data_IF_535931110324
#
_entry.id   IF_535931110324
#
_cell.length_a   1.000
_cell.length_b   1.000
_cell.length_c   1.000
_cell.angle_alpha   90.00
_cell.angle_beta   90.00
_cell.angle_gamma   90.00
#
_symmetry.space_group_name_H-M   'P 1'
#
loop_
_entity.id
_entity.type
_entity.pdbx_description
1 polymer ?
#
# COMPACT_ATOMS: atom_id res chain seq x y z
N UNK A 1 -7.73 61.57 -23.19
CA UNK A 1 -7.78 60.96 -22.28
C UNK A 1 -6.56 60.19 -22.69
N UNK A 2 -5.56 60.18 -21.76
CA UNK A 2 -4.32 59.25 -22.17
C UNK A 2 -4.77 57.85 -21.55
N UNK A 3 -5.00 56.86 -21.83
CA UNK A 3 -4.39 55.32 -20.59
C UNK A 3 -3.53 55.30 -20.28
N UNK A 4 -3.16 55.37 -19.22
CA UNK A 4 -1.64 54.93 -18.31
C UNK A 4 -1.96 53.22 -18.10
N UNK A 5 -1.39 51.89 -18.73
CA UNK A 5 -1.32 50.99 -18.73
C UNK A 5 -0.10 50.63 -17.85
N UNK A 6 -0.09 50.49 -16.55
CA UNK A 6 1.05 50.13 -15.77
C UNK A 6 1.16 48.66 -15.65
N UNK A 7 2.92 47.94 -16.49
CA UNK A 7 3.40 47.10 -16.98
C UNK A 7 3.04 46.19 -15.80
N UNK A 8 2.89 45.19 -16.06
CA UNK A 8 2.66 44.02 -15.26
C UNK A 8 4.44 43.44 -14.65
N UNK A 9 4.71 43.36 -13.32
CA UNK A 9 5.83 42.92 -13.43
C UNK A 9 6.72 41.69 -13.62
N UNK A 10 6.70 41.12 -14.70
CA UNK A 10 7.82 39.99 -14.96
C UNK A 10 7.93 39.46 -13.58
N UNK A 11 9.13 40.13 -12.81
CA UNK A 11 9.26 39.58 -11.79
C UNK A 11 9.31 38.68 -10.35
N UNK A 12 7.56 39.17 -10.48
CA UNK A 12 6.87 38.68 -9.04
C UNK A 12 6.33 36.90 -9.15
N UNK A 13 6.27 36.98 -10.70
CA UNK A 13 6.06 35.76 -10.98
C UNK A 13 6.97 34.25 -10.96
N UNK A 14 8.27 35.00 -11.16
CA UNK A 14 9.60 34.17 -10.81
C UNK A 14 9.78 34.14 -9.57
N UNK A 15 9.95 34.70 -8.52
CA UNK A 15 10.30 34.76 -7.30
C UNK A 15 8.99 33.61 -6.59
N UNK A 16 7.66 33.87 -6.96
CA UNK A 16 6.60 33.00 -6.06
C UNK A 16 6.74 31.30 -7.07
N UNK A 17 7.11 31.47 -8.00
CA UNK A 17 7.78 29.49 -8.71
C UNK A 17 8.95 29.00 -8.08
N UNK A 18 9.87 30.36 -7.50
CA UNK A 18 11.38 29.46 -6.71
C UNK A 18 10.74 29.33 -5.41
N UNK A 19 10.04 30.04 -4.82
CA UNK A 19 9.63 30.07 -3.18
C UNK A 19 8.93 28.20 -3.38
N UNK A 20 8.29 28.53 -4.62
CA UNK A 20 7.00 26.91 -4.43
C UNK A 20 7.89 25.58 -4.85
N UNK A 21 8.86 25.58 -5.35
CA UNK A 21 10.15 24.73 -5.18
C UNK A 21 10.70 24.33 -4.31
N UNK A 22 11.10 25.57 -3.70
CA UNK A 22 11.63 25.43 -2.39
C UNK A 22 11.17 24.92 -1.29
N UNK A 23 9.79 24.83 -1.13
CA UNK A 23 8.92 24.55 -0.29
C UNK A 23 8.91 23.36 -0.79
N UNK A 24 8.65 22.75 -1.74
CA UNK A 24 8.42 21.25 -1.98
C UNK A 24 9.74 20.77 -1.68
N UNK A 25 10.94 20.97 -2.35
CA UNK A 25 12.07 20.61 -2.17
C UNK A 25 12.47 20.68 -0.53
N UNK A 26 12.13 21.66 0.47
CA UNK A 26 12.29 21.53 1.86
C UNK A 26 11.38 20.47 2.53
N UNK A 27 10.10 20.21 2.24
CA UNK A 27 8.49 19.23 2.28
C UNK A 27 9.55 17.40 1.83
N UNK A 28 10.47 17.41 0.77
CA UNK A 28 10.89 16.19 -0.04
C UNK A 28 12.05 16.14 0.69
N UNK A 29 12.68 16.51 1.49
CA UNK A 29 13.73 17.24 2.24
C UNK A 29 13.59 16.25 3.85
N UNK A 30 12.56 16.70 3.94
CA UNK A 30 11.47 16.59 5.54
C UNK A 30 10.92 14.95 5.97
N UNK A 31 10.34 15.20 4.42
CA UNK A 31 9.96 13.68 4.44
C UNK A 31 11.15 12.59 4.49
N UNK A 32 12.03 12.67 3.83
CA UNK A 32 13.23 11.90 3.39
C UNK A 32 14.15 11.63 5.13
N UNK A 33 14.25 13.22 5.40
CA UNK A 33 14.47 13.22 6.92
C UNK A 33 13.78 12.04 8.39
N UNK A 34 12.49 12.25 8.13
CA UNK A 34 11.52 11.94 8.39
C UNK A 34 11.47 9.93 8.56
N UNK A 35 11.57 9.84 7.24
CA UNK A 35 12.05 8.47 7.35
C UNK A 35 13.42 7.78 7.29
N UNK A 36 14.71 8.18 7.52
CA UNK A 36 15.84 8.00 7.54
C UNK A 36 16.19 7.93 8.66
N UNK A 37 15.55 8.40 10.50
CA UNK A 37 16.05 8.95 11.72
C UNK A 37 16.01 7.77 12.18
N UNK A 38 15.91 6.22 12.19
CA UNK A 38 16.05 5.49 12.95
C UNK A 38 17.31 4.67 12.16
N UNK A 39 18.41 4.88 13.02
CA UNK A 39 19.53 4.23 13.05
C UNK A 39 19.10 2.72 13.94
N UNK A 40 19.41 1.62 13.00
CA UNK A 40 19.16 0.47 14.20
C UNK A 40 20.39 0.52 15.33
N UNK A 41 19.41 0.26 16.09
CA UNK A 41 20.44 -0.23 17.04
C UNK A 41 21.32 -1.21 17.48
N UNK A 42 22.40 -1.57 16.70
CA UNK A 42 22.91 -2.77 17.25
C UNK A 42 23.44 -3.25 18.36
N UNK A 43 22.86 -3.69 19.22
CA UNK A 43 22.76 -4.26 20.74
C UNK A 43 21.83 -5.34 20.90
N UNK A 44 22.22 -6.51 21.47
CA UNK A 44 21.55 -7.38 21.11
C UNK A 44 20.50 -7.50 22.66
N UNK A 45 19.47 -6.11 22.28
CA UNK A 45 18.28 -6.38 23.40
C UNK A 45 17.21 -7.14 22.44
N UNK A 46 17.31 -8.24 22.81
CA UNK A 46 15.96 -9.16 22.26
C UNK A 46 14.68 -8.74 22.16
N UNK A 47 13.85 -9.21 21.59
CA UNK A 47 12.51 -9.09 21.33
C UNK A 47 11.31 -8.17 22.40
N UNK A 48 12.20 -8.06 24.24
CA UNK A 48 11.47 -6.98 24.68
C UNK A 48 11.57 -5.91 24.12
N UNK A 49 12.73 -5.17 23.94
CA UNK A 49 13.10 -3.77 23.26
C UNK A 49 12.07 -3.76 21.94
N UNK A 50 12.19 -4.71 21.05
CA UNK A 50 10.95 -3.73 20.01
C UNK A 50 9.43 -4.26 20.25
N UNK A 51 9.08 -5.32 20.73
CA UNK A 51 7.70 -4.98 21.67
C UNK A 51 7.62 -4.00 22.44
N UNK A 52 8.48 -3.72 23.28
CA UNK A 52 8.67 -2.07 23.76
C UNK A 52 8.37 -0.85 22.96
N UNK A 53 9.27 -0.60 21.90
CA UNK A 53 8.52 -0.05 20.89
C UNK A 53 7.72 0.27 20.67
N UNK A 54 7.24 -0.94 19.77
CA UNK A 54 6.19 -1.18 19.03
C UNK A 54 4.50 -0.64 20.28
N UNK A 55 4.99 -1.16 21.29
CA UNK A 55 3.80 -0.41 22.34
C UNK A 55 3.92 1.07 22.27
N UNK A 56 4.70 1.48 22.35
CA UNK A 56 5.38 2.64 22.93
C UNK A 56 4.39 3.76 21.58
N UNK A 57 4.88 3.00 20.24
CA UNK A 57 3.98 3.69 19.01
C UNK A 57 2.71 3.89 18.89
N UNK A 58 2.03 2.43 19.39
CA UNK A 58 0.37 2.16 19.63
C UNK A 58 0.34 3.36 20.72
N UNK A 59 1.17 3.74 21.83
CA UNK A 59 0.26 4.23 22.63
C UNK A 59 0.22 5.65 21.96
N UNK A 60 1.41 6.26 21.26
CA UNK A 60 1.14 7.50 20.68
C UNK A 60 0.18 7.85 19.76
N UNK A 61 -0.23 6.79 18.89
CA UNK A 61 -0.86 6.88 18.23
C UNK A 61 -2.65 7.17 18.77
N UNK A 62 -3.01 6.13 19.68
CA UNK A 62 -3.96 5.83 20.44
C UNK A 62 -4.41 7.81 20.89
N UNK A 63 -3.03 8.13 21.77
CA UNK A 63 -3.30 10.05 22.61
C UNK A 63 -3.29 10.67 21.39
N UNK A 64 -3.03 10.78 19.74
CA UNK A 64 -3.66 11.82 18.39
C UNK A 64 -4.81 11.50 18.14
N UNK A 65 -5.41 10.22 18.71
CA UNK A 65 -6.81 10.30 18.66
C UNK A 65 -7.80 11.81 18.98
N UNK A 66 -8.81 12.20 18.69
CA UNK A 66 -9.71 13.15 19.33
C UNK A 66 -10.65 12.18 19.93
N UNK A 67 -10.85 12.59 21.35
CA UNK A 67 -11.80 11.98 22.18
C UNK A 67 -13.31 11.81 21.64
N UNK A 68 -13.66 12.93 21.14
CA UNK A 68 -15.09 13.06 20.58
C UNK A 68 -14.62 12.92 19.19
N UNK A 69 -14.57 12.74 18.58
CA UNK A 69 -13.97 12.29 16.79
C UNK A 69 -13.44 11.02 16.74
N UNK A 70 -13.30 9.64 17.77
CA UNK A 70 -13.00 8.42 17.89
C UNK A 70 -12.96 7.93 16.42
N UNK A 71 -13.82 7.74 15.15
CA UNK A 71 -14.76 7.28 14.52
C UNK A 71 -13.91 7.99 13.08
N UNK A 72 -13.32 9.71 13.26
CA UNK A 72 -12.94 9.97 11.94
C UNK A 72 -11.39 10.08 12.16
N UNK A 73 -11.20 8.25 12.10
CA UNK A 73 -9.70 7.62 11.89
C UNK A 73 -9.84 7.00 10.68
N UNK A 74 -8.32 6.74 9.89
CA UNK A 74 -7.96 5.94 8.70
C UNK A 74 -7.78 4.75 9.65
N UNK A 75 -8.49 3.30 9.23
CA UNK A 75 -8.44 1.94 9.78
C UNK A 75 -7.52 1.54 8.73
N UNK A 76 -6.59 1.27 8.62
CA UNK A 76 -5.95 -0.13 7.89
C UNK A 76 -6.67 -1.38 8.45
N UNK A 77 -7.21 -2.29 7.15
CA UNK A 77 -8.16 -3.62 7.24
C UNK A 77 -7.31 -4.72 6.22
N UNK A 78 -7.57 -5.88 6.98
CA UNK A 78 -6.73 -6.86 6.29
C UNK A 78 -8.11 -7.97 5.61
N UNK A 79 -7.86 -7.63 5.02
CA UNK A 79 -9.27 -9.11 4.51
C UNK A 79 -8.51 -10.65 4.82
N UNK A 80 -9.92 -11.64 5.70
CA UNK A 80 -9.55 -13.03 5.58
C UNK A 80 -10.43 -13.45 4.47
N UNK A 81 -9.90 -14.34 3.96
CA UNK A 81 -10.57 -15.48 3.16
C UNK A 81 -9.86 -16.76 3.25
N UNK A 82 -10.59 -17.62 2.99
CA UNK A 82 -10.20 -19.05 2.36
C UNK A 82 -9.43 -19.25 1.26
N UNK A 83 -8.20 -20.32 1.77
CA UNK A 83 -7.49 -20.42 0.47
C UNK A 83 -7.46 -22.09 -0.12
N UNK A 84 -7.53 -22.35 -1.39
CA UNK A 84 -8.02 -23.64 -2.08
C UNK A 84 -6.74 -24.94 -1.38
N UNK A 85 -6.43 -25.55 -0.88
CA UNK A 85 -6.03 -26.51 0.36
C UNK A 85 -4.72 -27.25 -0.23
N UNK A 86 -3.75 -25.99 -0.77
CA UNK A 86 -2.56 -26.80 -1.16
C UNK A 86 -1.38 -26.30 -0.08
N UNK A 87 -1.80 -26.70 0.91
CA UNK A 87 -0.71 -25.83 2.15
C UNK A 87 -0.41 -24.30 2.12
N UNK A 88 -1.29 -23.66 1.91
CA UNK A 88 -0.99 -21.94 1.77
C UNK A 88 -2.42 -21.86 2.59
N UNK A 89 -2.89 -22.73 3.82
CA UNK A 89 -3.89 -22.27 4.47
C UNK A 89 -3.24 -20.90 5.18
N UNK A 90 -3.95 -19.91 5.20
CA UNK A 90 -3.78 -18.77 6.09
C UNK A 90 -2.62 -17.98 5.27
N UNK A 91 -2.68 -17.84 4.07
CA UNK A 91 -2.15 -16.69 3.04
C UNK A 91 -2.59 -15.22 3.33
N UNK A 92 -3.39 -15.05 3.67
CA UNK A 92 -3.78 -13.65 4.29
C UNK A 92 -3.18 -12.89 5.66
N UNK A 93 -2.86 -14.24 6.25
CA UNK A 93 -1.92 -14.40 7.93
C UNK A 93 -0.61 -13.89 7.32
N UNK A 94 0.19 -14.05 6.21
CA UNK A 94 1.48 -13.80 6.40
C UNK A 94 1.56 -12.15 6.38
N UNK A 95 2.56 -12.15 7.33
CA UNK A 95 3.20 -10.73 8.05
C UNK A 95 3.11 -10.13 8.87
N UNK A 96 1.50 -10.61 9.28
CA UNK A 96 0.67 -10.37 10.38
C UNK A 96 1.74 -10.67 11.73
N UNK A 97 1.54 -9.98 12.54
CA UNK A 97 0.97 -8.31 13.02
C UNK A 97 1.71 -7.36 12.25
N UNK A 98 2.99 -7.85 11.94
CA UNK A 98 4.38 -6.70 11.95
C UNK A 98 4.35 -6.16 10.54
N UNK A 99 3.53 -6.20 9.54
CA UNK A 99 3.15 -5.11 8.60
C UNK A 99 2.20 -4.21 9.02
N UNK A 100 1.17 -4.70 9.34
CA UNK A 100 -0.14 -3.87 9.35
C UNK A 100 0.57 -3.00 10.66
N UNK A 101 1.49 -3.36 12.12
CA UNK A 101 1.83 -2.33 12.63
C UNK A 101 2.76 -1.55 12.53
N UNK A 102 3.16 -1.50 11.78
CA UNK A 102 5.09 -1.17 10.94
C UNK A 102 4.05 0.59 10.02
N UNK A 103 3.36 -0.35 9.31
CA UNK A 103 2.91 0.09 8.03
C UNK A 103 1.61 1.41 8.89
N UNK A 104 1.07 1.04 9.97
CA UNK A 104 -0.19 2.62 10.23
C UNK A 104 0.89 2.81 11.27
N UNK A 105 1.31 2.62 11.75
CA UNK A 105 2.79 3.33 12.22
C UNK A 105 3.68 4.46 11.41
N UNK A 106 3.77 3.86 10.17
CA UNK A 106 4.34 5.36 9.31
C UNK A 106 3.28 5.89 8.77
N UNK A 107 2.11 5.58 8.33
CA UNK A 107 1.13 6.73 8.27
C UNK A 107 1.10 7.49 8.54
N UNK A 108 0.89 7.22 10.31
CA UNK A 108 0.91 8.14 11.26
C UNK A 108 1.95 9.18 11.29
N UNK A 109 3.21 8.72 11.15
CA UNK A 109 4.26 9.66 11.35
C UNK A 109 4.72 10.47 9.73
N UNK A 110 4.15 9.96 8.90
CA UNK A 110 4.65 10.13 7.25
C UNK A 110 3.42 11.29 6.73
N UNK A 111 2.21 11.49 7.37
CA UNK A 111 0.89 12.17 6.78
C UNK A 111 0.00 12.92 8.29
N UNK A 112 -0.46 13.35 7.37
CA UNK A 112 -2.05 14.29 8.68
C UNK A 112 -3.00 13.40 8.54
N UNK A 113 -2.78 12.13 8.69
CA UNK A 113 -4.32 11.11 8.70
C UNK A 113 -3.65 10.72 10.29
N UNK A 114 -5.20 10.70 10.87
CA UNK A 114 -5.23 9.93 12.26
C UNK A 114 -5.43 8.34 11.63
N UNK A 115 -4.71 7.69 12.53
CA UNK A 115 -4.55 6.57 11.93
C UNK A 115 -4.85 5.26 13.24
N UNK A 116 -6.07 4.75 12.76
CA UNK A 116 -5.76 3.50 14.32
C UNK A 116 -5.51 3.02 14.56
N UNK A 117 -4.55 2.60 15.62
CA UNK A 117 -3.34 1.62 16.10
C UNK A 117 -4.22 0.07 15.66
N UNK A 118 -3.15 -0.80 16.15
CA UNK A 118 -3.42 -1.90 15.48
C UNK A 118 -3.36 -2.70 14.60
N UNK A 119 -4.09 -3.62 14.97
CA UNK A 119 -4.65 -4.63 13.63
C UNK A 119 -5.66 -4.88 13.14
N UNK A 120 -6.62 -4.69 11.94
CA UNK A 120 -8.04 -5.09 12.24
C UNK A 120 -7.82 -6.21 10.83
N UNK A 121 -8.22 -7.37 11.48
CA UNK A 121 -8.74 -8.36 10.65
C UNK A 121 -10.37 -8.58 9.96
N UNK A 122 -10.62 -8.51 9.03
CA UNK A 122 -12.44 -8.43 8.71
C UNK A 122 -12.63 -9.67 7.19
N UNK A 123 -13.80 -10.37 8.18
CA UNK A 123 -14.30 -10.96 7.21
C UNK A 123 -15.46 -10.64 6.00
N UNK A 124 -14.84 -10.76 4.54
CA UNK A 124 -15.70 -10.30 3.52
C UNK A 124 -17.09 -10.33 3.85
N UNK A 125 -18.15 -10.89 3.96
CA UNK A 125 -19.41 -11.19 3.98
C UNK A 125 -19.74 -10.24 5.54
N UNK A 126 -18.83 -9.56 6.47
CA UNK A 126 -19.42 -8.72 7.85
C UNK A 126 -19.95 -7.82 6.99
N UNK A 127 -20.93 -6.94 7.58
CA UNK A 127 -21.60 -5.89 7.30
C UNK A 127 -20.96 -4.46 7.61
N UNK A 128 -19.84 -4.79 8.55
CA UNK A 128 -19.07 -3.47 8.65
C UNK A 128 -17.71 -3.38 7.75
N UNK A 129 -18.06 -4.41 6.95
CA UNK A 129 -17.29 -4.02 5.41
C UNK A 129 -17.04 -2.84 4.47
N UNK A 130 -18.40 -2.20 4.82
CA UNK A 130 -18.43 -0.87 4.29
C UNK A 130 -17.78 0.30 5.02
N UNK A 131 -17.63 -0.07 6.33
CA UNK A 131 -16.79 1.08 7.05
C UNK A 131 -15.41 1.64 6.76
N UNK A 132 -14.84 0.34 5.98
CA UNK A 132 -13.46 0.75 5.17
C UNK A 132 -13.31 1.14 4.50
N UNK A 133 -12.83 2.29 3.85
CA UNK A 133 -13.04 2.52 2.79
C UNK A 133 -11.59 2.10 1.52
N UNK A 134 -10.64 1.43 2.25
CA UNK A 134 -9.63 0.76 1.96
C UNK A 134 -9.76 -0.62 2.36
N UNK A 135 -9.48 -1.29 1.60
CA UNK A 135 -9.06 -3.39 2.36
C UNK A 135 -7.92 -3.89 1.58
N UNK A 136 -6.96 -4.71 2.20
CA UNK A 136 -6.01 -5.38 1.66
C UNK A 136 -5.80 -6.93 1.78
N UNK A 137 -5.93 -6.84 0.73
CA UNK A 137 -5.24 -8.61 0.36
C UNK A 137 -3.95 -9.24 0.09
N UNK A 138 -3.71 -9.52 1.17
CA UNK A 138 -2.29 -10.29 0.79
C UNK A 138 -2.36 -11.87 0.52
N UNK A 139 -1.75 -12.40 -0.37
CA UNK A 139 -1.12 -13.83 -0.11
C UNK A 139 -2.15 -14.41 -1.52
N UNK A 140 -2.93 -13.09 -2.38
CA UNK A 140 -3.94 -13.64 -3.35
C UNK A 140 -4.06 -15.12 -3.71
N UNK A 141 -2.65 -15.11 -4.36
CA UNK A 141 -2.45 -16.03 -5.51
C UNK A 141 -2.96 -17.70 -4.81
N UNK A 142 -3.51 -17.85 -3.64
CA UNK A 142 -4.01 -19.18 -3.44
C UNK A 142 -5.53 -18.79 -2.78
N UNK A 143 -6.10 -17.65 -3.32
CA UNK A 143 -7.36 -17.39 -2.71
C UNK A 143 -8.70 -18.14 -3.16
N UNK A 144 -9.54 -18.08 -2.26
CA UNK A 144 -10.64 -19.21 -3.07
C UNK A 144 -12.07 -18.73 -2.07
N UNK A 145 -12.87 -17.88 -3.21
CA UNK A 145 -14.00 -17.39 -2.73
C UNK A 145 -15.15 -17.71 -3.20
N UNK A 146 -16.04 -18.14 -2.43
CA UNK A 146 -17.50 -18.10 -2.38
C UNK A 146 -18.39 -17.79 -3.25
N UNK A 147 -19.44 -18.05 -3.42
CA UNK A 147 -20.34 -16.94 -4.13
C UNK A 147 -20.96 -16.26 -3.03
N UNK A 148 -20.67 -16.01 -1.90
CA UNK A 148 -21.09 -15.40 -0.99
C UNK A 148 -20.36 -13.89 -0.90
N UNK A 149 -19.15 -14.19 -0.63
CA UNK A 149 -18.19 -13.79 -0.58
C UNK A 149 -17.67 -12.84 -1.50
N UNK A 150 -17.91 -13.34 -3.30
CA UNK A 150 -17.65 -12.69 -4.04
C UNK A 150 -18.83 -11.50 -5.00
N UNK A 151 -19.86 -11.81 -4.14
CA UNK A 151 -21.16 -10.82 -4.31
C UNK A 151 -20.93 -9.70 -3.33
N UNK A 152 -20.66 -9.91 -2.14
CA UNK A 152 -20.42 -9.29 -1.17
C UNK A 152 -19.29 -8.09 -1.51
N UNK A 153 -17.93 -8.64 -1.45
CA UNK A 153 -16.79 -7.99 -2.53
C UNK A 153 -17.59 -6.72 -3.77
N UNK A 154 -17.88 -7.28 -4.58
CA UNK A 154 -18.74 -6.80 -5.77
C UNK A 154 -19.39 -5.81 -5.34
N UNK A 155 -20.61 -6.02 -3.92
CA UNK A 155 -21.37 -4.84 -3.36
C UNK A 155 -20.25 -3.76 -2.84
N UNK A 156 -19.10 -4.28 -2.20
CA UNK A 156 -18.28 -3.18 -1.38
C UNK A 156 -17.72 -2.56 -2.62
N UNK A 157 -16.73 -2.63 -3.47
CA UNK A 157 -16.37 -2.48 -4.74
C UNK A 157 -17.13 -1.40 -5.32
N UNK A 158 -18.09 -1.77 -5.82
CA UNK A 158 -19.37 -0.49 -6.49
C UNK A 158 -19.54 0.31 -5.72
N UNK A 159 -19.47 -0.03 -4.38
CA UNK A 159 -20.32 0.99 -3.14
C UNK A 159 -19.21 2.31 -2.69
N UNK A 160 -18.11 2.17 -3.63
CA UNK A 160 -16.83 2.94 -2.97
C UNK A 160 -15.94 2.61 -2.38
N UNK A 161 -15.76 1.48 -2.17
CA UNK A 161 -14.62 0.87 -1.35
C UNK A 161 -13.85 0.57 -2.75
N UNK A 162 -12.44 0.61 -1.95
CA UNK A 162 -11.16 -0.19 -3.04
C UNK A 162 -10.51 -1.40 -2.22
N UNK A 163 -9.95 -2.49 -2.91
CA UNK A 163 -9.37 -3.43 -2.63
C UNK A 163 -7.93 -3.16 -2.78
N UNK A 164 -6.96 -3.31 -2.56
CA UNK A 164 -5.48 -3.88 -3.27
C UNK A 164 -5.21 -5.59 -2.85
N UNK A 165 -4.65 -5.77 -3.59
CA UNK A 165 -4.37 -7.36 -3.96
C UNK A 165 -2.69 -7.39 -4.03
N UNK A 166 -2.22 -7.76 -3.08
CA UNK A 166 -1.11 -8.04 -3.22
C UNK A 166 -0.66 -9.40 -2.63
N UNK A 167 1.07 -10.02 -2.77
CA UNK A 167 1.92 -11.14 -2.62
C UNK A 167 1.17 -12.25 -3.06
N UNK A 168 2.15 -11.96 -4.16
CA UNK A 168 1.33 -13.22 -5.34
C UNK A 168 2.29 -13.59 -6.73
N UNK A 169 2.94 -14.04 -7.41
CA UNK A 169 3.81 -14.45 -8.10
C UNK A 169 3.39 -15.25 -8.79
N UNK A 170 4.04 -15.38 -10.79
CA UNK A 170 4.37 -16.02 -11.61
C UNK A 170 2.53 -16.14 -12.30
N UNK A 171 3.02 -16.90 -13.39
CA UNK A 171 1.65 -17.16 -14.25
C UNK A 171 0.33 -18.11 -13.89
N UNK A 172 1.14 -19.24 -12.48
CA UNK A 172 -0.09 -19.80 -11.93
C UNK A 172 -1.11 -19.02 -10.86
N UNK A 173 -0.25 -18.67 -10.35
CA UNK A 173 -1.21 -17.58 -8.94
C UNK A 173 -1.77 -16.41 -9.96
N UNK A 174 -1.30 -15.79 -10.52
CA UNK A 174 -2.03 -15.22 -11.54
C UNK A 174 -3.53 -15.57 -12.56
N UNK A 175 -3.68 -16.72 -12.81
CA UNK A 175 -4.79 -17.41 -13.66
C UNK A 175 -5.29 -17.53 -12.34
N UNK A 176 -4.82 -18.06 -11.17
CA UNK A 176 -5.94 -18.49 -10.09
C UNK A 176 -6.83 -17.65 -9.69
N UNK A 177 -6.02 -16.06 -9.13
CA UNK A 177 -6.65 -14.89 -9.06
C UNK A 177 -7.58 -14.80 -9.82
N UNK A 178 -6.89 -14.29 -11.21
CA UNK A 178 -7.98 -14.05 -12.29
C UNK A 178 -9.25 -15.02 -12.18
N UNK A 179 -9.22 -16.19 -11.76
CA UNK A 179 -10.65 -17.27 -11.87
C UNK A 179 -11.02 -16.18 -10.74
N UNK A 180 -10.96 -16.19 -9.51
CA UNK A 180 -11.65 -15.26 -8.54
C UNK A 180 -12.31 -13.71 -8.84
N UNK A 181 -10.83 -13.46 -9.27
CA UNK A 181 -11.65 -11.78 -9.98
C UNK A 181 -13.18 -11.86 -10.72
N UNK A 182 -13.03 -13.50 -11.61
CA UNK A 182 -14.36 -13.39 -12.46
C UNK A 182 -15.18 -13.59 -11.85
N UNK A 183 -15.00 -14.31 -10.92
CA UNK A 183 -16.34 -14.49 -9.52
C UNK A 183 -16.97 -13.32 -9.06
N UNK A 184 -15.85 -12.60 -8.58
CA UNK A 184 -16.52 -10.96 -8.59
C UNK A 184 -17.11 -10.16 -9.29
N UNK A 185 -16.33 -10.06 -10.45
CA UNK A 185 -17.23 -9.31 -11.96
C UNK A 185 -16.65 -10.27 -12.96
N UNK A 186 -17.90 -11.03 -13.45
CA UNK A 186 -17.91 -11.77 -14.56
C UNK A 186 -17.32 -11.29 -16.18
N UNK A 187 -17.59 -9.88 -16.30
CA UNK A 187 -17.99 -9.19 -17.37
C UNK A 187 -17.33 -7.68 -17.26
N UNK A 188 -15.99 -7.69 -16.00
CA UNK A 188 -14.95 -7.11 -16.26
C UNK A 188 -13.77 -7.07 -16.49
N UNK A 189 -12.46 -6.51 -16.91
CA UNK A 189 -11.41 -7.19 -17.09
C UNK A 189 -9.83 -6.23 -16.73
N UNK A 190 -9.65 -6.85 -15.97
CA UNK A 190 -8.04 -5.88 -15.30
C UNK A 190 -7.45 -5.26 -16.36
N UNK A 191 -7.42 -4.05 -16.32
CA UNK A 191 -6.17 -3.15 -17.04
C UNK A 191 -5.09 -3.12 -16.94
N UNK A 192 -4.13 -3.29 -17.40
CA UNK A 192 -2.85 -3.06 -17.01
C UNK A 192 -2.09 -1.76 -17.30
N UNK A 193 -1.80 -1.13 -15.87
CA UNK A 193 -1.67 0.24 -15.90
C UNK A 193 -0.38 1.08 -16.25
N UNK A 194 -0.06 1.49 -17.20
CA UNK A 194 1.21 1.97 -17.59
C UNK A 194 1.88 2.82 -16.24
N UNK A 195 3.02 3.60 -16.30
CA UNK A 195 3.71 4.37 -15.52
C UNK A 195 2.80 5.97 -15.27
N UNK A 196 2.53 6.09 -16.30
CA UNK A 196 1.87 7.07 -16.50
C UNK A 196 0.22 7.22 -15.75
N UNK A 197 0.02 6.44 -15.09
CA UNK A 197 -1.33 6.19 -14.36
C UNK A 197 -0.64 6.98 -13.27
N UNK A 198 -2.22 7.91 -12.59
CA UNK A 198 -2.41 8.98 -11.66
C UNK A 198 -1.68 7.86 -10.06
N UNK A 199 -1.76 6.69 -9.78
CA UNK A 199 -1.05 6.21 -8.54
C UNK A 199 0.24 6.16 -8.66
N UNK A 200 0.78 6.32 -9.54
CA UNK A 200 2.06 6.46 -9.74
C UNK A 200 3.02 7.53 -9.40
N UNK A 201 1.95 7.93 -9.12
CA UNK A 201 2.67 9.61 -8.76
C UNK A 201 1.98 10.56 -8.44
N UNK A 202 0.76 10.45 -7.98
CA UNK A 202 -0.40 11.22 -7.13
C UNK A 202 0.42 12.17 -6.14
N UNK A 203 1.17 11.58 -5.12
CA UNK A 203 2.33 12.33 -3.84
C UNK A 203 3.65 11.88 -4.52
N UNK A 204 4.31 10.83 -4.13
CA UNK A 204 4.99 10.22 -4.62
C UNK A 204 5.49 9.96 -6.32
N UNK A 205 6.37 10.56 -7.56
CA UNK A 205 6.44 10.31 -8.49
C UNK A 205 7.65 9.19 -8.97
N UNK A 206 7.10 7.76 -9.41
CA UNK A 206 7.61 6.79 -9.45
C UNK A 206 8.35 7.17 -11.03
N UNK A 207 9.47 6.26 -10.84
CA UNK A 207 10.71 6.50 -12.42
C UNK A 207 10.23 4.87 -13.29
N UNK A 208 9.96 4.32 -12.55
CA UNK A 208 9.52 2.81 -12.70
C UNK A 208 8.57 2.13 -11.77
N UNK A 209 8.29 1.39 -12.49
CA UNK A 209 6.76 0.70 -11.28
C UNK A 209 7.61 -0.23 -10.15
N UNK A 210 7.44 -0.01 -8.80
CA UNK A 210 7.53 -0.38 -7.54
C UNK A 210 7.99 -2.31 -7.93
N UNK A 211 8.62 -2.82 -7.36
CA UNK A 211 9.14 -4.22 -7.43
C UNK A 211 9.66 -4.42 -5.75
N UNK A 212 9.07 -5.19 -5.30
CA UNK A 212 9.52 -5.61 -4.13
C UNK A 212 9.52 -7.37 -3.39
N UNK A 213 10.70 -7.82 -3.56
CA UNK A 213 10.76 -9.08 -3.06
C UNK A 213 10.58 -9.56 -1.76
N UNK A 214 9.90 -11.06 -1.86
CA UNK A 214 10.07 -11.04 -0.23
C UNK A 214 11.72 -10.95 0.42
N UNK A 215 11.59 -10.82 1.59
CA UNK A 215 13.20 -10.72 2.26
C UNK A 215 14.07 -11.93 2.12
N UNK A 216 13.35 -12.92 2.46
CA UNK A 216 14.07 -14.04 2.34
C UNK A 216 14.86 -14.35 0.96
N UNK A 217 14.05 -14.28 -0.10
CA UNK A 217 13.88 -14.55 -1.86
C UNK A 217 15.64 -13.35 -1.58
N UNK A 218 15.41 -12.29 -1.66
CA UNK A 218 16.44 -11.20 -1.83
C UNK A 218 17.49 -11.71 -0.94
N UNK A 219 17.52 -11.89 0.22
CA UNK A 219 18.93 -12.09 0.68
C UNK A 219 19.89 -13.68 0.44
N UNK A 220 18.57 -14.36 -0.11
CA UNK A 220 19.17 -15.56 -0.66
C UNK A 220 19.82 -15.63 -2.28
N UNK A 221 19.18 -14.64 -3.18
CA UNK A 221 19.29 -14.13 -4.65
C UNK A 221 20.04 -12.99 -5.34
N UNK A 222 19.90 -11.72 -4.10
CA UNK A 222 19.74 -10.53 -4.38
C UNK A 222 19.04 -10.22 -5.56
N UNK A 223 17.99 -10.42 -5.87
CA UNK A 223 17.04 -10.05 -6.69
C UNK A 223 15.40 -9.60 -6.39
N UNK A 224 15.34 -8.45 -7.19
CA UNK A 224 13.88 -7.78 -6.86
C UNK A 224 12.79 -8.93 -7.24
N UNK A 225 12.86 -9.99 -7.83
CA UNK A 225 11.73 -10.78 -8.02
C UNK A 225 11.67 -12.11 -7.73
N UNK A 226 10.15 -12.43 -7.09
CA UNK A 226 10.40 -13.46 -6.07
C UNK A 226 10.19 -15.00 -7.17
N UNK A 227 10.20 -15.95 -7.01
CA UNK A 227 9.89 -17.12 -7.89
C UNK A 227 8.76 -17.70 -7.49
N UNK A 228 7.51 -17.94 -8.17
CA UNK A 228 6.29 -18.29 -7.72
C UNK A 228 6.93 -20.11 -7.95
N UNK A 229 6.07 -20.99 -7.91
CA UNK A 229 6.51 -22.30 -7.84
C UNK A 229 7.11 -23.03 -9.21
N UNK A 230 7.20 -22.55 -10.12
CA UNK A 230 7.03 -22.49 -11.42
C UNK A 230 8.15 -21.73 -12.10
N UNK A 231 9.39 -22.11 -12.27
CA UNK A 231 10.80 -21.23 -12.93
C UNK A 231 10.83 -21.20 -14.28
N UNK A 232 9.86 -22.13 -14.74
CA UNK A 232 10.22 -22.11 -16.59
C UNK A 232 9.11 -20.93 -17.47
N UNK A 233 7.57 -20.19 -16.83
CA UNK A 233 7.26 -19.37 -17.43
C UNK A 233 7.06 -18.04 -16.80
N UNK A 234 8.16 -17.69 -16.08
CA UNK A 234 8.10 -16.42 -15.27
C UNK A 234 8.04 -15.09 -16.08
N UNK A 235 6.83 -14.61 -16.45
CA UNK A 235 7.24 -12.84 -16.19
C UNK A 235 7.80 -12.40 -15.28
N UNK A 236 8.81 -11.89 -14.77
CA UNK A 236 9.74 -11.42 -13.45
C UNK A 236 9.22 -9.81 -13.40
N UNK A 237 8.68 -9.24 -14.57
CA UNK A 237 8.43 -8.18 -14.20
C UNK A 237 7.03 -7.63 -13.63
N UNK A 238 7.14 -6.28 -12.74
CA UNK A 238 5.88 -6.18 -11.54
C UNK A 238 5.16 -5.98 -12.82
N UNK A 239 3.71 -6.43 -12.31
CA UNK A 239 2.42 -5.81 -12.99
C UNK A 239 1.69 -5.18 -12.29
N UNK A 240 1.03 -4.14 -12.95
CA UNK A 240 -0.07 -3.37 -11.92
C UNK A 240 -1.42 -2.93 -12.86
N UNK A 241 -2.35 -3.91 -12.15
CA UNK A 241 -3.34 -3.70 -13.05
C UNK A 241 -4.82 -3.16 -12.19
N UNK A 242 -5.69 -2.61 -12.96
CA UNK A 242 -6.81 -1.89 -12.66
C UNK A 242 -8.09 -2.17 -12.62
N UNK A 243 -8.86 -2.12 -11.78
CA UNK A 243 -10.31 -2.62 -12.43
C UNK A 243 -11.04 -1.62 -11.90
N UNK A 244 -12.05 -1.39 -13.11
CA UNK A 244 -12.82 -0.18 -12.55
C UNK A 244 -14.26 -0.09 -12.98
N UNK A 245 -15.05 0.54 -12.40
CA UNK A 245 -16.30 1.22 -12.31
C UNK A 245 -16.84 1.61 -13.62
N UNK A 246 -18.12 1.97 -13.88
CA UNK A 246 -18.87 2.37 -14.97
C UNK A 246 -18.19 3.82 -14.70
N UNK A 247 -17.74 4.69 -14.28
CA UNK A 247 -17.40 6.19 -14.10
C UNK A 247 -15.93 6.17 -14.28
N UNK A 248 -15.53 5.23 -14.34
CA UNK A 248 -13.86 4.66 -13.96
C UNK A 248 -12.96 5.33 -13.45
N UNK A 249 -13.85 5.23 -12.08
CA UNK A 249 -13.28 4.92 -10.55
C UNK A 249 -12.51 3.64 -10.54
N UNK A 250 -11.09 3.81 -10.39
CA UNK A 250 -10.07 2.28 -9.89
C UNK A 250 -10.86 1.61 -8.72
N UNK A 251 -11.47 0.54 -8.55
CA UNK A 251 -12.19 -0.16 -7.41
C UNK A 251 -11.26 -1.18 -6.68
N UNK A 252 -9.94 -1.52 -7.42
CA UNK A 252 -9.45 -2.73 -7.28
C UNK A 252 -7.82 -2.18 -8.27
N UNK A 253 -7.13 -2.37 -7.17
CA UNK A 253 -5.33 -2.26 -7.85
C UNK A 253 -4.83 -3.51 -7.58
N UNK A 254 -4.19 -4.80 -8.25
CA UNK A 254 -3.31 -5.78 -8.45
C UNK A 254 -2.34 -5.47 -8.29
N UNK A 255 -1.60 -5.62 -7.78
CA UNK A 255 -0.24 -5.90 -7.53
C UNK A 255 0.53 -7.22 -7.67
N UNK A 256 0.45 -7.62 -9.15
CA UNK A 256 1.42 -9.14 -9.57
C UNK A 256 2.73 -9.17 -9.40
N UNK A 257 3.34 -9.89 -8.95
CA UNK A 257 5.27 -10.04 -9.02
C UNK A 257 5.56 -9.36 -8.07
N UNK A 258 5.08 -8.54 -6.70
CA UNK A 258 5.35 -7.93 -5.81
C UNK A 258 4.56 -8.67 -4.51
N UNK A 259 5.30 -8.12 -3.60
CA UNK A 259 5.38 -8.44 -2.26
C UNK A 259 5.60 -6.95 -0.93
N UNK A 260 4.55 -6.17 -1.12
CA UNK A 260 4.76 -4.73 0.03
C UNK A 260 4.65 -5.11 1.08
N UNK A 261 3.52 -6.29 1.63
CA UNK A 261 3.54 -6.86 3.00
C UNK A 261 5.27 -6.74 3.76
N UNK A 262 6.05 -7.62 3.00
CA UNK A 262 7.32 -7.80 3.23
C UNK A 262 7.93 -6.39 3.79
N UNK A 263 7.86 -5.36 2.68
CA UNK A 263 8.14 -4.40 2.50
C UNK A 263 7.64 -3.27 3.79
N UNK A 264 6.93 -3.68 4.34
CA UNK A 264 6.13 -3.14 5.63
C UNK A 264 6.91 -4.06 6.88
N UNK A 265 6.89 -5.17 7.31
CA UNK A 265 6.63 -6.15 8.13
C UNK A 265 8.28 -5.72 8.81
N UNK A 266 9.36 -5.92 7.89
CA UNK A 266 11.03 -6.14 8.28
C UNK A 266 11.42 -4.94 8.26
N UNK A 267 10.70 -3.02 8.08
CA UNK A 267 11.43 -2.44 9.08
C UNK A 267 11.89 -2.34 10.24
N UNK A 268 13.69 -2.15 10.31
CA UNK A 268 14.33 -2.32 11.58
C UNK A 268 15.32 -3.45 11.73
N UNK A 269 14.81 -4.87 10.84
CA UNK A 269 15.37 -5.94 10.76
C UNK A 269 16.83 -6.23 9.91
N UNK A 270 16.68 -5.44 8.21
CA UNK A 270 18.11 -5.23 7.62
C UNK A 270 17.93 -3.50 7.22
N UNK A 271 18.89 -2.83 7.26
CA UNK A 271 19.01 -1.44 6.38
C UNK A 271 18.63 -1.46 5.53
N UNK A 272 20.01 -2.62 4.59
CA UNK A 272 19.98 -2.89 3.38
C UNK A 272 18.60 -2.79 2.72
N UNK A 273 17.89 -3.94 2.92
CA UNK A 273 16.30 -4.34 2.79
C UNK A 273 15.49 -3.11 2.65
N UNK A 274 15.09 -2.54 3.90
CA UNK A 274 14.73 -1.33 4.07
C UNK A 274 14.84 -0.21 3.16
N UNK A 275 16.38 0.42 2.88
CA UNK A 275 17.20 1.31 2.25
C UNK A 275 16.35 0.82 0.53
N UNK A 276 16.65 -0.21 0.64
CA UNK A 276 16.15 -0.50 -1.18
C UNK A 276 15.08 -0.43 -1.88
N UNK A 277 14.22 -1.26 -0.57
CA UNK A 277 12.23 -1.66 -0.97
C UNK A 277 11.24 -0.73 0.01
N UNK A 278 11.96 -0.47 1.27
CA UNK A 278 10.34 -0.24 1.99
C UNK A 278 10.64 1.52 1.77
N UNK A 279 11.51 2.27 2.27
CA UNK A 279 11.82 3.55 1.96
C UNK A 279 11.60 4.35 0.90
N UNK A 280 11.77 3.73 -0.39
CA UNK A 280 11.83 3.99 -1.26
C UNK A 280 10.60 4.07 -2.19
N UNK A 281 10.30 2.81 -2.04
CA UNK A 281 8.99 2.09 -2.75
C UNK A 281 7.87 1.48 -1.85
N UNK A 282 7.98 0.81 -0.89
CA UNK A 282 6.82 0.50 0.04
C UNK A 282 5.92 1.39 0.27
N UNK A 283 6.57 2.48 1.18
CA UNK A 283 5.63 3.11 1.86
C UNK A 283 5.08 4.40 0.50
N UNK A 284 6.27 5.35 0.02
CA UNK A 284 5.62 6.04 -0.58
C UNK A 284 4.59 5.31 -1.80
N UNK A 285 4.53 4.01 -2.31
CA UNK A 285 3.74 3.56 -3.07
C UNK A 285 2.16 3.74 -1.93
N UNK A 286 2.39 3.12 -0.70
CA UNK A 286 0.88 2.85 -0.33
C UNK A 286 0.47 4.58 0.29
N UNK A 287 1.18 5.22 0.22
CA UNK A 287 0.67 6.95 0.68
C UNK A 287 0.09 7.41 -0.85
N UNK A 288 0.53 6.78 -1.98
CA UNK A 288 -0.42 7.50 -3.41
C UNK A 288 -1.12 6.71 -3.36
N UNK A 289 -1.15 5.28 -3.48
CA UNK A 289 -2.78 4.24 -3.19
C UNK A 289 -3.84 4.96 -2.25
N UNK A 290 -3.33 5.30 -0.96
CA UNK A 290 -4.49 6.02 -0.25
C UNK A 290 -4.80 7.38 -0.38
N UNK A 291 -3.91 7.70 -0.89
CA UNK A 291 -4.54 9.31 -1.58
C UNK A 291 -5.32 9.22 -2.71
N UNK A 292 -4.73 8.20 -3.40
CA UNK A 292 -5.97 8.00 -4.61
C UNK A 292 -7.23 7.64 -4.11
N UNK A 293 -7.42 6.27 -2.99
CA UNK A 293 -8.52 6.03 -2.63
C UNK A 293 -9.44 7.11 -1.97
N UNK A 294 -8.91 8.08 -1.10
CA UNK A 294 -9.57 9.13 -0.26
C UNK A 294 -9.96 10.19 -1.56
N UNK A 295 -9.80 10.40 -2.59
CA UNK A 295 -10.10 11.38 -3.32
C UNK A 295 -11.01 10.80 -4.62
N UNK A 296 -11.21 9.94 -4.92
CA UNK A 296 -12.03 9.29 -6.09
C UNK A 296 -12.87 8.18 -5.78
#
# INVERSE_FOLDING_TARGET
MRNFRLPLNRRAGQWAALGGVLLMLSLLISAHAQFGRRRPGRNGGGWESENAERYRQQEMMKKAIDPDFTEDVFTFARLKFDSDGGGRERAWHDDTPNADLMLTYRLFEATSLKVRPGVNYIDITTKDLANYPFVYMAGSGGASLNEEESLAMRQYLLNGGFLMVDDFWGDDDWDHFYGQLKKIFPNREPELLSLTNQIFHIVYPFKKQPQIPSVGHFFSTHQSYDYGFDYSRMNHDPHYFGVYDDKRRMMMLICHNNHFGDGWEHEGDDPTYFNIFSMPMGYPMLINILTYTMSH
#
